data_IF_994726386752
#
_entry.id   IF_994726386752
#
_cell.length_a   1.000
_cell.length_b   1.000
_cell.length_c   1.000
_cell.angle_alpha   90.00
_cell.angle_beta   90.00
_cell.angle_gamma   90.00
#
_symmetry.space_group_name_H-M   'P 1'
#
loop_
_entity.id
_entity.type
_entity.pdbx_description
1 polymer ?
#
# COMPACT_ATOMS: atom_id res chain seq x y z
N UNK A 1 66.81 -39.63 -5.71
CA UNK A 1 65.65 -39.90 -4.45
C UNK A 1 65.87 -38.55 -3.53
N UNK A 2 64.83 -37.75 -3.94
CA UNK A 2 63.46 -37.74 -4.41
C UNK A 2 62.68 -36.48 -3.19
N UNK A 3 62.43 -35.67 -3.51
CA UNK A 3 62.39 -34.53 -2.90
C UNK A 3 60.52 -34.43 -2.50
N UNK A 4 60.09 -34.45 -1.01
CA UNK A 4 58.93 -33.79 -1.09
C UNK A 4 58.45 -32.88 0.23
N UNK A 5 58.34 -31.50 0.02
CA UNK A 5 58.20 -30.69 0.81
C UNK A 5 56.89 -30.93 1.09
N UNK A 6 56.17 -30.37 2.52
CA UNK A 6 55.11 -30.37 2.87
C UNK A 6 53.94 -29.65 2.21
N UNK A 7 53.00 -30.27 1.53
CA UNK A 7 51.66 -29.23 1.01
C UNK A 7 50.97 -28.39 1.71
N UNK A 8 51.19 -27.31 1.79
CA UNK A 8 50.55 -26.59 3.39
C UNK A 8 48.83 -26.91 2.63
N UNK A 9 47.67 -26.67 3.51
CA UNK A 9 45.96 -26.54 2.61
C UNK A 9 45.88 -25.10 2.07
N UNK A 10 46.19 -25.51 0.91
CA UNK A 10 45.63 -23.97 0.13
C UNK A 10 44.51 -23.45 0.67
N UNK A 11 44.37 -22.39 1.76
CA UNK A 11 43.04 -21.55 2.08
C UNK A 11 42.32 -21.38 0.53
N UNK A 12 41.12 -22.37 1.05
CA UNK A 12 40.18 -21.96 -0.20
C UNK A 12 39.78 -20.70 0.45
N UNK A 13 39.39 -19.48 -0.94
CA UNK A 13 39.03 -18.52 -1.30
C UNK A 13 38.04 -18.83 -1.07
N UNK A 14 36.89 -18.76 -0.30
CA UNK A 14 35.56 -19.16 -0.10
C UNK A 14 34.75 -17.64 -0.21
N UNK A 15 35.08 -17.38 -1.64
CA UNK A 15 34.35 -16.16 -2.44
C UNK A 15 32.78 -16.86 -1.86
N UNK A 16 32.13 -16.14 -0.68
CA UNK A 16 31.02 -15.49 -0.51
C UNK A 16 30.04 -15.29 -1.61
N UNK A 17 29.89 -15.77 -2.44
CA UNK A 17 29.05 -15.96 -2.85
C UNK A 17 27.94 -15.16 -2.63
N UNK A 18 27.27 -13.51 -3.18
CA UNK A 18 26.10 -13.16 -2.66
C UNK A 18 24.97 -13.82 -2.36
N UNK A 19 24.60 -14.58 -1.19
CA UNK A 19 23.26 -15.21 -1.23
C UNK A 19 22.36 -13.98 -1.05
N UNK A 20 21.69 -14.46 -2.45
CA UNK A 20 20.51 -13.58 -2.32
C UNK A 20 19.48 -14.15 -1.00
N UNK A 21 19.32 -12.40 -1.02
CA UNK A 21 18.76 -12.59 0.79
C UNK A 21 17.31 -12.94 -0.25
N UNK A 22 16.58 -14.22 0.92
CA UNK A 22 15.69 -14.57 0.40
C UNK A 22 14.68 -13.83 1.35
N UNK A 23 14.23 -12.81 0.92
CA UNK A 23 13.02 -11.75 1.49
C UNK A 23 11.55 -12.54 1.01
N UNK A 24 11.08 -12.67 2.29
CA UNK A 24 9.35 -12.93 2.39
C UNK A 24 8.92 -12.33 1.14
N UNK A 25 8.33 -12.79 0.46
CA UNK A 25 7.51 -12.55 -0.62
C UNK A 25 6.31 -11.52 0.24
N UNK A 26 6.44 -10.70 -0.27
CA UNK A 26 6.07 -9.24 -0.13
C UNK A 26 5.25 -9.64 1.05
N UNK A 27 5.27 -8.70 2.56
CA UNK A 27 4.35 -8.47 3.81
C UNK A 27 2.88 -8.28 3.39
N UNK A 28 2.16 -9.21 3.63
CA UNK A 28 0.93 -9.43 3.01
C UNK A 28 -0.20 -8.56 2.74
N UNK A 29 0.31 -7.47 3.75
CA UNK A 29 -0.33 -5.91 3.65
C UNK A 29 -0.20 -4.80 2.64
N UNK A 30 1.36 -5.40 1.82
CA UNK A 30 1.38 -4.34 1.43
C UNK A 30 0.81 -4.88 -0.04
N UNK A 31 0.20 -6.09 -0.77
CA UNK A 31 -0.38 -6.51 -1.54
C UNK A 31 -1.61 -6.61 -1.84
N UNK A 32 -2.49 -6.56 -0.11
CA UNK A 32 -3.55 -5.93 -0.10
C UNK A 32 -3.71 -4.57 -0.18
N UNK A 33 -2.70 -3.85 -0.26
CA UNK A 33 -3.10 -2.37 -0.50
C UNK A 33 -3.08 -1.66 -2.12
N UNK A 34 -2.29 -2.97 -2.68
CA UNK A 34 -2.05 -2.94 -4.28
C UNK A 34 -3.43 -3.49 -4.47
N UNK A 35 -4.18 -4.31 -4.32
CA UNK A 35 -5.41 -5.23 -4.32
C UNK A 35 -6.60 -4.49 -4.30
N UNK A 36 -6.28 -3.60 -3.17
CA UNK A 36 -7.20 -2.27 -3.01
C UNK A 36 -7.31 -1.21 -3.96
N UNK A 37 -6.21 -0.89 -4.58
CA UNK A 37 -6.19 0.57 -5.38
C UNK A 37 -6.71 -0.32 -6.69
N UNK A 38 -6.42 -1.80 -7.17
CA UNK A 38 -6.80 -2.21 -8.22
C UNK A 38 -8.70 -2.73 -8.41
N UNK A 39 -8.64 -2.57 -7.26
CA UNK A 39 -10.29 -2.97 -6.69
C UNK A 39 -11.20 -1.44 -7.05
N UNK A 40 -10.79 -0.64 -6.50
CA UNK A 40 -11.21 0.82 -6.35
C UNK A 40 -11.29 1.41 -8.01
N UNK A 41 -9.81 1.46 -8.46
CA UNK A 41 -9.59 1.32 -10.24
C UNK A 41 -10.98 1.15 -11.15
N UNK A 42 -11.24 -0.47 -10.34
CA UNK A 42 -12.48 -0.90 -11.46
C UNK A 42 -13.89 -0.64 -10.69
N UNK A 43 -13.77 -0.11 -9.37
CA UNK A 43 -15.31 0.16 -9.03
C UNK A 43 -15.79 1.69 -9.45
N UNK A 44 -14.68 2.81 -9.51
CA UNK A 44 -15.06 3.87 -10.54
C UNK A 44 -14.90 3.89 -11.96
N UNK A 45 -14.74 2.89 -12.82
CA UNK A 45 -14.46 2.98 -13.87
C UNK A 45 -15.38 3.32 -14.61
N UNK A 46 -15.71 4.48 -15.47
CA UNK A 46 -16.96 4.92 -15.90
C UNK A 46 -18.18 5.81 -15.24
N UNK A 47 -17.84 5.78 -13.79
CA UNK A 47 -18.04 6.88 -12.97
C UNK A 47 -17.31 8.17 -12.23
N UNK A 48 -16.50 8.58 -12.70
CA UNK A 48 -15.52 9.15 -12.62
C UNK A 48 -15.76 10.98 -13.45
N UNK A 49 -16.48 11.93 -13.27
CA UNK A 49 -16.14 13.14 -13.59
C UNK A 49 -15.08 13.73 -14.37
N UNK A 50 -15.27 13.81 -15.68
CA UNK A 50 -13.49 14.20 -16.48
C UNK A 50 -12.58 15.27 -15.61
N UNK A 51 -13.23 15.98 -14.86
CA UNK A 51 -12.71 17.55 -14.20
C UNK A 51 -11.98 16.52 -13.30
N UNK A 52 -12.41 15.68 -12.52
CA UNK A 52 -12.13 15.28 -11.26
C UNK A 52 -11.71 13.80 -11.09
N UNK A 53 -10.01 13.34 -11.58
CA UNK A 53 -10.16 11.80 -11.33
C UNK A 53 -9.63 11.44 -9.97
N UNK A 54 -9.83 10.21 -9.87
CA UNK A 54 -9.39 9.50 -8.49
C UNK A 54 -8.18 9.46 -8.77
N UNK A 55 -7.12 9.74 -7.76
CA UNK A 55 -5.70 9.55 -7.47
C UNK A 55 -4.91 8.62 -6.45
N UNK A 56 -4.86 7.86 -7.23
CA UNK A 56 -4.49 6.29 -6.52
C UNK A 56 -3.38 6.36 -6.38
N UNK A 57 -2.10 6.75 -5.33
CA UNK A 57 -1.18 6.66 -5.21
C UNK A 57 -0.31 5.97 -4.24
N UNK A 58 0.31 4.92 -4.90
CA UNK A 58 1.25 3.75 -3.50
C UNK A 58 2.86 4.65 -3.21
N UNK A 59 2.98 4.80 -1.92
CA UNK A 59 4.07 5.41 -1.44
C UNK A 59 5.03 3.79 -0.18
N UNK A 60 6.13 4.00 -0.33
CA UNK A 60 6.60 3.14 0.83
C UNK A 60 7.39 3.85 2.32
N UNK A 61 7.36 5.16 2.19
CA UNK A 61 8.11 5.27 3.51
C UNK A 61 7.65 6.74 4.07
N UNK A 62 7.82 5.99 5.92
CA UNK A 62 8.34 5.12 6.13
C UNK A 62 7.63 3.61 6.23
N UNK A 63 6.08 3.60 5.62
CA UNK A 63 5.32 2.33 5.99
C UNK A 63 4.49 2.29 4.75
N UNK A 64 4.15 1.11 4.09
CA UNK A 64 3.72 1.06 2.99
C UNK A 64 1.96 1.90 2.76
N UNK A 65 1.55 2.99 2.42
CA UNK A 65 0.47 4.02 2.11
C UNK A 65 -0.35 3.71 0.59
N UNK A 66 -1.59 3.41 0.94
CA UNK A 66 -2.45 3.88 -0.40
C UNK A 66 -2.47 5.24 -0.30
N UNK A 67 -2.62 6.58 -1.25
CA UNK A 67 -3.09 7.61 -0.87
C UNK A 67 -4.44 7.67 -2.30
N UNK A 68 -5.80 8.08 -1.35
CA UNK A 68 -6.76 7.96 -2.57
C UNK A 68 -7.07 9.55 -2.88
N UNK A 69 -7.36 10.61 -1.84
CA UNK A 69 -6.81 11.84 -2.49
C UNK A 69 -6.54 12.60 -1.69
N UNK A 70 -6.60 13.98 -1.63
CA UNK A 70 -5.89 14.68 -0.55
C UNK A 70 -6.74 14.52 1.06
N UNK A 71 -7.72 14.10 1.20
CA UNK A 71 -8.61 13.90 2.13
C UNK A 71 -8.53 12.27 2.72
N UNK A 72 -8.15 11.90 1.92
CA UNK A 72 -8.21 10.37 2.54
C UNK A 72 -6.85 9.20 2.06
N UNK A 73 -6.07 8.44 3.10
CA UNK A 73 -5.18 7.56 2.98
C UNK A 73 -5.29 6.29 3.81
N UNK A 74 -4.91 5.02 3.71
CA UNK A 74 -4.83 3.87 4.15
C UNK A 74 -3.13 3.70 4.59
N UNK A 75 -2.62 3.24 5.54
CA UNK A 75 -1.42 2.70 6.18
C UNK A 75 -1.19 1.57 6.47
N UNK A 76 -0.33 0.59 5.99
CA UNK A 76 -0.18 -0.54 6.47
C UNK A 76 1.08 -0.54 7.31
N UNK A 77 0.99 -1.03 8.60
CA UNK A 77 1.92 -1.24 9.85
C UNK A 77 2.28 -2.46 9.71
N UNK A 78 3.16 -2.45 9.25
CA UNK A 78 4.10 -4.04 9.12
C UNK A 78 4.41 -4.57 10.59
N UNK A 79 4.55 -3.29 11.93
CA UNK A 79 5.21 -3.99 12.93
C UNK A 79 4.08 -4.56 13.84
N UNK A 80 2.75 -4.17 13.35
CA UNK A 80 1.53 -4.56 14.17
C UNK A 80 0.61 -5.52 13.41
N UNK A 81 1.54 -5.41 11.71
CA UNK A 81 0.10 -5.85 11.09
C UNK A 81 -1.50 -5.60 10.72
N UNK A 82 -1.25 -4.02 11.34
CA UNK A 82 -2.74 -3.12 11.15
C UNK A 82 -2.66 -2.59 10.11
N UNK A 83 -3.94 -2.43 9.60
CA UNK A 83 -4.08 -0.90 8.41
C UNK A 83 -4.72 -0.02 8.98
N UNK A 84 -4.23 1.44 8.89
CA UNK A 84 -4.87 2.70 9.28
C UNK A 84 -5.21 3.34 7.88
N UNK A 85 -7.09 3.63 8.19
CA UNK A 85 -7.50 4.60 7.00
C UNK A 85 -7.81 5.37 7.76
N UNK A 86 -7.67 6.62 7.08
CA UNK A 86 -8.00 7.58 7.48
C UNK A 86 -8.69 8.66 6.60
N UNK A 87 -9.50 9.48 6.90
CA UNK A 87 -10.46 10.11 6.32
C UNK A 87 -11.32 11.38 6.94
N UNK A 88 -10.71 12.60 6.45
CA UNK A 88 -10.80 13.72 6.21
C UNK A 88 -12.55 14.19 6.47
N UNK A 89 -13.24 14.46 7.25
CA UNK A 89 -14.71 14.30 7.58
C UNK A 89 -15.16 15.90 7.47
N UNK A 90 -14.34 16.64 7.60
CA UNK A 90 -14.86 18.08 8.02
C UNK A 90 -13.76 18.85 8.30
N UNK A 91 -13.37 20.50 8.27
CA UNK A 91 -12.67 21.00 9.14
C UNK A 91 -12.24 20.62 10.49
N UNK A 92 -10.93 20.11 10.78
CA UNK A 92 -10.54 19.92 12.30
C UNK A 92 -11.01 18.37 12.28
N UNK A 93 -11.83 17.98 11.64
CA UNK A 93 -12.64 16.02 12.28
C UNK A 93 -11.87 15.25 10.97
N UNK A 94 -11.38 14.56 11.59
CA UNK A 94 -10.83 13.36 10.65
C UNK A 94 -11.57 11.51 11.73
N UNK A 95 -12.09 11.08 10.81
CA UNK A 95 -12.62 9.49 10.81
C UNK A 95 -11.35 8.63 10.71
N UNK A 96 -11.14 7.81 11.74
CA UNK A 96 -10.30 7.23 11.47
C UNK A 96 -10.40 5.28 11.90
N UNK A 97 -10.22 4.63 11.30
CA UNK A 97 -10.35 2.75 10.81
C UNK A 97 -8.91 2.42 11.29
N UNK A 98 -9.11 1.44 12.81
CA UNK A 98 -7.25 0.68 12.64
C UNK A 98 -8.45 -0.81 12.67
N UNK A 99 -7.59 -1.63 11.66
CA UNK A 99 -8.32 -2.67 11.64
C UNK A 99 -7.17 -4.05 11.23
N UNK A 100 -7.42 -5.32 11.88
CA UNK A 100 -6.38 -6.32 10.51
C UNK A 100 -7.49 -6.90 9.72
N UNK A 101 -8.61 -6.70 10.09
CA UNK A 101 -9.79 -7.45 8.84
C UNK A 101 -9.80 -6.20 7.47
N UNK A 102 -9.05 -7.01 6.36
CA UNK A 102 -9.25 -6.27 5.18
C UNK A 102 -10.41 -5.95 4.81
N UNK A 103 -11.56 -6.69 4.83
CA UNK A 103 -12.73 -6.79 4.30
C UNK A 103 -13.58 -5.48 4.74
N UNK A 104 -13.52 -5.41 6.13
CA UNK A 104 -13.98 -4.37 6.55
C UNK A 104 -12.93 -2.68 6.52
N UNK A 105 -11.70 -2.83 6.25
CA UNK A 105 -10.90 -1.88 5.61
C UNK A 105 -11.47 -1.42 4.14
N UNK A 106 -11.55 -2.74 2.96
CA UNK A 106 -12.23 -2.10 1.89
C UNK A 106 -13.61 -1.33 1.83
N UNK A 107 -14.72 -2.41 2.87
CA UNK A 107 -15.57 -1.62 2.93
C UNK A 107 -15.52 -0.08 3.01
N UNK A 108 -15.44 0.12 4.07
CA UNK A 108 -14.80 1.65 4.50
C UNK A 108 -14.55 2.68 3.83
N UNK A 109 -13.14 2.05 2.88
CA UNK A 109 -12.71 2.76 2.24
C UNK A 109 -13.64 3.02 0.61
N UNK A 110 -14.49 2.07 0.17
CA UNK A 110 -15.10 2.04 -0.65
C UNK A 110 -16.74 2.94 -0.20
N UNK A 111 -17.12 3.23 0.90
CA UNK A 111 -18.35 3.79 1.53
C UNK A 111 -17.82 5.33 0.89
N UNK A 112 -16.63 5.73 1.37
CA UNK A 112 -16.22 7.14 1.31
C UNK A 112 -16.20 7.62 -0.31
N UNK A 113 -15.46 6.60 -1.28
CA UNK A 113 -15.35 6.77 -2.66
C UNK A 113 -17.00 6.97 -2.87
N UNK A 114 -17.97 6.09 -2.35
CA UNK A 114 -18.84 6.16 -3.16
C UNK A 114 -19.82 7.65 -2.97
N UNK A 115 -19.88 8.01 -1.62
CA UNK A 115 -19.75 9.07 -1.17
C UNK A 115 -19.31 10.38 -2.01
N UNK A 116 -18.06 10.49 -2.11
CA UNK A 116 -17.64 11.45 -2.43
C UNK A 116 -18.16 11.74 -4.14
N UNK A 117 -18.58 10.28 -4.84
CA UNK A 117 -18.99 10.60 -6.33
C UNK A 117 -20.42 10.79 -6.11
N UNK A 118 -21.41 10.86 -4.80
CA UNK A 118 -22.68 11.01 -4.71
C UNK A 118 -23.10 12.55 -4.32
N UNK A 119 -22.04 13.21 -3.90
CA UNK A 119 -22.43 14.51 -3.15
C UNK A 119 -21.82 15.22 -3.99
N UNK A 120 -21.27 15.60 -5.24
CA UNK A 120 -21.14 15.81 -6.08
C UNK A 120 -22.04 16.13 -7.37
N UNK A 121 -23.37 15.38 -7.26
CA UNK A 121 -23.99 15.84 -8.26
C UNK A 121 -25.02 17.17 -7.87
N UNK A 122 -24.63 17.88 -8.78
CA UNK A 122 -24.61 19.04 -9.02
C UNK A 122 -25.75 20.17 -8.00
N UNK A 123 -25.37 20.52 -7.18
CA UNK A 123 -25.97 21.85 -6.62
C UNK A 123 -26.02 23.05 -7.82
N UNK A 124 -27.14 22.72 -8.27
CA UNK A 124 -27.38 23.47 -9.41
C UNK A 124 -28.02 25.05 -8.38
N UNK A 125 -27.45 26.00 -8.66
CA UNK A 125 -27.50 27.04 -7.90
C UNK A 125 -29.02 27.49 -8.98
N UNK A 126 -30.18 28.06 -8.07
CA UNK A 126 -31.11 28.79 -8.52
C UNK A 126 -30.98 30.00 -7.31
N UNK A 127 -31.51 31.47 -7.77
CA UNK A 127 -32.21 31.65 -9.26
C UNK A 127 -31.92 32.54 -9.91
#
# INVERSE_FOLDING_TARGET
>A
MGAELPLAPVAADVREEPRGEVVAFPLHGEALLIKLADALRRYVAGREPADDPLWLTISRCPWARLSIDASAYVDYLSEIETFHAAIEAGPDTKVILKTTDFGALASFVTQYVNDRLHDRAPVEAAP
#
